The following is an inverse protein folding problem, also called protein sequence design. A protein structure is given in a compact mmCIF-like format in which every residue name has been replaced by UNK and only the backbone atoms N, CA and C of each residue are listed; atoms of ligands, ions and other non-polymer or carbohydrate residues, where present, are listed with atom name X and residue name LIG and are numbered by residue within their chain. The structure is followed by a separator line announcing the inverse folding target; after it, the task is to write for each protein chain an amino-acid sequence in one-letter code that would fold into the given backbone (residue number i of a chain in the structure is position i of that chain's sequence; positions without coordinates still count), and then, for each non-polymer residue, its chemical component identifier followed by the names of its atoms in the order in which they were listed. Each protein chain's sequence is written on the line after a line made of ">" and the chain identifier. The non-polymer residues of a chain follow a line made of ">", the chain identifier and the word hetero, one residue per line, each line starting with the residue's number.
data_IF_768562931961
#
_entry.id   IF_768562931961
#
_cell.length_a   1.000
_cell.length_b   1.000
_cell.length_c   1.000
_cell.angle_alpha   90.00
_cell.angle_beta   90.00
_cell.angle_gamma   90.00
#
_symmetry.space_group_name_H-M   'P 1'
#
loop_
_entity.id
_entity.type
_entity.pdbx_description
1 polymer ?
#
# COMPACT_ATOMS: atom_id res chain seq x y z
N UNK A 1 -20.23 8.89 20.22
CA UNK A 1 -19.82 10.29 19.74
C UNK A 1 -18.17 10.41 19.26
N UNK A 2 -17.28 8.70 19.16
CA UNK A 2 -16.22 8.59 19.30
C UNK A 2 -15.44 8.14 18.15
N UNK A 3 -16.29 8.59 16.69
CA UNK A 3 -16.13 8.20 15.25
C UNK A 3 -15.19 9.23 14.91
N UNK A 4 -15.23 10.60 14.71
CA UNK A 4 -14.81 11.46 14.28
C UNK A 4 -13.34 11.61 14.29
N UNK A 5 -12.74 11.43 15.46
CA UNK A 5 -11.66 11.48 15.71
C UNK A 5 -10.73 10.40 15.39
N UNK A 6 -11.16 9.62 15.55
CA UNK A 6 -10.48 8.10 14.73
C UNK A 6 -10.24 7.71 13.01
N UNK A 7 -11.43 8.17 13.16
CA UNK A 7 -11.39 8.27 11.51
C UNK A 7 -10.25 9.65 10.60
N UNK A 8 -10.38 11.02 11.58
CA UNK A 8 -9.37 11.52 11.58
C UNK A 8 -7.58 11.05 11.21
N UNK A 9 -7.74 10.77 12.69
CA UNK A 9 -5.92 9.59 12.69
C UNK A 9 -5.80 9.06 11.95
N UNK A 10 -6.66 7.65 12.03
CA UNK A 10 -6.79 6.92 11.12
C UNK A 10 -6.42 7.37 9.68
N UNK A 11 -7.14 8.69 8.92
CA UNK A 11 -6.21 9.42 7.45
C UNK A 11 -5.09 9.69 7.72
N UNK A 12 -4.53 10.45 8.77
CA UNK A 12 -3.61 11.45 8.58
C UNK A 12 -2.56 9.92 8.70
N UNK A 13 -2.92 9.31 9.56
CA UNK A 13 -1.81 8.36 9.89
C UNK A 13 -1.23 7.15 8.34
N UNK A 14 -2.48 6.88 7.96
CA UNK A 14 -2.21 6.51 6.98
C UNK A 14 -1.61 7.48 5.41
N UNK A 15 -2.35 8.40 5.46
CA UNK A 15 -1.50 9.22 4.03
C UNK A 15 -0.06 9.47 4.82
N UNK A 16 0.42 9.45 5.51
CA UNK A 16 1.78 9.97 6.49
C UNK A 16 2.70 8.88 6.26
N UNK A 17 1.79 7.48 6.33
CA UNK A 17 2.47 6.35 5.83
C UNK A 17 2.47 6.07 4.12
N UNK A 18 1.67 6.42 3.62
CA UNK A 18 1.84 6.26 1.90
C UNK A 18 2.21 7.19 1.02
N UNK A 19 2.72 8.85 1.79
CA UNK A 19 3.84 9.81 1.41
C UNK A 19 5.30 8.86 1.62
N UNK A 20 5.51 8.41 3.04
CA UNK A 20 6.45 7.92 3.18
C UNK A 20 7.38 6.64 2.53
N UNK A 21 6.24 5.87 1.86
CA UNK A 21 6.29 4.52 0.88
C UNK A 21 6.38 5.14 -0.40
N UNK A 22 5.86 6.12 -0.92
CA UNK A 22 6.30 6.69 -2.23
C UNK A 22 7.87 7.75 -2.26
N UNK A 23 7.52 8.27 -1.30
CA UNK A 23 9.06 8.54 -1.02
C UNK A 23 10.37 8.03 -1.21
N UNK A 24 10.31 6.49 -0.60
CA UNK A 24 11.41 5.52 -0.04
C UNK A 24 11.25 4.97 -1.81
N UNK A 25 10.22 4.93 -2.09
CA UNK A 25 10.53 4.03 -3.43
C UNK A 25 11.21 4.86 -4.42
N UNK A 26 10.68 5.92 -4.68
CA UNK A 26 11.49 7.02 -5.48
C UNK A 26 12.90 7.09 -5.47
N UNK A 27 13.63 7.86 -3.76
CA UNK A 27 14.34 7.05 -3.56
C UNK A 27 15.14 6.13 -4.30
N UNK A 28 15.07 5.25 -4.16
CA UNK A 28 15.45 3.56 -4.65
C UNK A 28 15.92 3.33 -5.85
N UNK A 29 14.38 4.20 -6.72
CA UNK A 29 14.40 3.71 -7.88
C UNK A 29 15.80 4.93 -8.58
N UNK A 30 15.80 6.08 -7.87
CA UNK A 30 16.75 7.28 -8.34
C UNK A 30 18.53 7.21 -7.87
N UNK A 31 18.69 6.70 -6.98
CA UNK A 31 19.75 6.26 -6.67
C UNK A 31 20.87 5.79 -7.41
N UNK A 32 21.90 5.47 -7.58
CA UNK A 32 23.19 4.87 -8.06
C UNK A 32 23.25 4.10 -8.05
N UNK A 33 22.83 3.17 -7.64
CA UNK A 33 22.98 1.80 -7.43
C UNK A 33 21.68 0.57 -7.98
N UNK A 34 21.56 0.20 -9.08
CA UNK A 34 20.75 -0.60 -9.72
C UNK A 34 19.86 -1.79 -9.28
N UNK A 35 20.61 -1.95 -8.42
CA UNK A 35 20.25 -3.41 -7.26
C UNK A 35 19.55 -2.81 -5.72
N UNK A 36 19.00 -1.38 -6.32
CA UNK A 36 17.76 -0.69 -4.99
C UNK A 36 16.44 -0.88 -5.70
N UNK A 37 16.46 -0.52 -7.05
CA UNK A 37 15.62 -0.88 -7.76
C UNK A 37 14.51 -1.69 -7.41
N UNK A 38 14.85 -2.80 -7.56
CA UNK A 38 14.65 -4.01 -6.96
C UNK A 38 13.56 -3.68 -5.70
N UNK A 39 14.40 -2.81 -4.44
CA UNK A 39 13.79 -2.69 -3.13
C UNK A 39 12.83 -0.89 -3.57
N UNK A 40 13.05 -0.40 -4.31
CA UNK A 40 11.59 0.35 -5.00
C UNK A 40 10.65 -0.38 -5.11
N UNK A 41 10.57 -1.42 -6.57
CA UNK A 41 9.96 -1.85 -6.74
C UNK A 41 8.61 -2.84 -5.71
N UNK A 42 9.62 -3.42 -4.59
CA UNK A 42 8.59 -3.59 -3.36
C UNK A 42 8.10 -2.74 -2.70
N UNK A 43 8.84 -1.73 -2.62
CA UNK A 43 8.19 -0.31 -1.37
C UNK A 43 6.35 0.18 -2.06
N UNK A 44 6.59 0.48 -3.98
CA UNK A 44 6.05 0.48 -4.15
C UNK A 44 4.38 -0.50 -4.27
N UNK A 45 4.92 -1.54 -4.60
CA UNK A 45 3.96 -2.30 -4.37
C UNK A 45 3.38 -2.67 -2.88
N UNK A 46 3.98 -2.17 -1.92
CA UNK A 46 3.39 -2.18 -0.27
C UNK A 46 3.02 -0.57 -0.63
N UNK A 47 3.27 0.56 -0.97
CA UNK A 47 2.34 1.52 -1.22
C UNK A 47 0.68 1.25 -1.64
N UNK A 48 0.79 0.49 -2.67
CA UNK A 48 -0.30 -0.22 -3.67
C UNK A 48 -1.05 -0.93 -2.77
N UNK A 49 -0.36 -1.82 -1.82
CA UNK A 49 -1.32 -2.52 -1.10
C UNK A 49 -2.27 -1.70 -0.08
N UNK A 50 -1.12 -0.89 1.03
CA UNK A 50 -1.49 0.07 2.01
C UNK A 50 -2.97 1.05 1.22
N UNK A 51 -2.56 1.72 0.39
CA UNK A 51 -3.76 2.56 -0.05
C UNK A 51 -4.71 1.35 -0.57
N UNK A 52 -4.68 0.73 -1.45
CA UNK A 52 -6.14 -0.44 -1.60
C UNK A 52 -6.64 -0.93 -0.14
N UNK A 53 -6.10 -1.28 0.66
CA UNK A 53 -6.81 -1.68 2.10
C UNK A 53 -7.36 -0.70 3.11
N UNK A 54 -6.78 0.27 2.43
CA UNK A 54 -7.40 1.58 3.11
C UNK A 54 -8.73 2.27 2.60
N UNK A 55 -8.72 2.28 1.10
CA UNK A 55 -9.94 2.28 0.33
C UNK A 55 -10.74 0.80 0.57
N UNK A 56 -10.74 -0.14 0.56
CA UNK A 56 -11.71 -1.21 0.97
C UNK A 56 -12.03 -1.04 2.35
N UNK A 57 -11.52 -0.89 3.61
CA UNK A 57 -12.19 -0.30 4.91
C UNK A 57 -13.28 0.89 4.34
N UNK A 58 -12.71 1.89 3.76
CA UNK A 58 -13.80 2.80 3.25
C UNK A 58 -14.83 2.40 2.51
N UNK A 59 -14.85 1.53 1.62
CA UNK A 59 -15.86 1.18 0.83
C UNK A 59 -16.54 0.14 1.72
N UNK A 60 -16.26 -0.63 2.89
CA UNK A 60 -16.92 -1.68 3.93
C UNK A 60 -17.91 -0.70 4.58
N UNK A 61 -17.25 0.54 5.11
CA UNK A 61 -18.57 1.39 6.00
C UNK A 61 -19.34 1.96 5.02
N UNK A 62 -19.12 2.54 3.70
CA UNK A 62 -19.96 3.34 2.80
C UNK A 62 -21.35 2.21 2.38
N UNK A 63 -21.01 0.97 2.69
CA UNK A 63 -21.59 -0.06 1.25
C UNK A 63 -21.47 0.00 -0.07
N UNK A 64 -20.56 0.14 0.02
CA UNK A 64 -19.72 0.62 -1.45
C UNK A 64 -19.38 -0.61 -2.30
N UNK A 65 -20.20 -1.89 -2.63
CA UNK A 65 -19.98 -3.35 -2.59
C UNK A 65 -19.03 -3.81 -4.33
N UNK A 66 -18.71 -2.87 -5.46
CA UNK A 66 -18.25 -3.00 -6.22
C UNK A 66 -17.10 -2.87 -6.33
N UNK A 67 -17.00 -1.48 -5.72
CA UNK A 67 -15.07 -0.90 -4.95
C UNK A 67 -14.95 -1.89 -4.45
N UNK A 68 -15.32 -2.11 -3.17
CA UNK A 68 -14.69 -3.07 -2.16
C UNK A 68 -14.17 -4.50 -3.14
N UNK A 69 -14.76 -4.74 -3.74
CA UNK A 69 -14.68 -6.32 -4.94
C UNK A 69 -13.17 -5.23 -5.53
N UNK A 70 -12.94 -4.37 -6.01
CA UNK A 70 -11.84 -3.89 -6.82
C UNK A 70 -10.35 -3.96 -6.09
N UNK A 71 -10.96 -3.25 -4.60
CA UNK A 71 -9.90 -2.82 -3.82
C UNK A 71 -9.44 -4.17 -2.98
N UNK A 72 -10.36 -5.35 -2.86
CA UNK A 72 -10.16 -6.69 -2.28
C UNK A 72 -9.62 -7.41 -3.29
N UNK A 73 -9.50 -7.23 -4.69
CA UNK A 73 -8.52 -8.26 -5.87
C UNK A 73 -7.07 -7.55 -5.76
N UNK A 74 -7.04 -5.99 -5.68
CA UNK A 74 -5.65 -5.26 -5.63
C UNK A 74 -4.59 -5.36 -4.29
N UNK A 75 -5.37 -6.07 -3.12
CA UNK A 75 -4.73 -5.98 -2.31
C UNK A 75 -4.55 -7.61 -2.46
N UNK A 76 -5.37 -8.36 -2.95
CA UNK A 76 -4.89 -10.07 -3.31
C UNK A 76 -3.76 -9.97 -4.12
N UNK A 77 -3.71 -9.20 -5.14
CA UNK A 77 -2.62 -8.88 -6.04
C UNK A 77 -1.28 -8.82 -5.85
N UNK A 78 -1.44 -7.62 -4.87
CA UNK A 78 -0.19 -7.06 -4.25
C UNK A 78 0.97 -7.95 -3.46
N UNK A 79 -0.34 -8.92 -2.71
CA UNK A 79 0.18 -9.39 -1.56
C UNK A 79 0.49 -10.55 -2.15
N UNK A 80 0.26 -11.03 -3.18
CA UNK A 80 0.58 -12.24 -4.07
C UNK A 80 2.01 -11.46 -4.56
N UNK A 81 2.53 -10.32 -5.33
CA UNK A 81 3.56 -9.78 -5.61
C UNK A 81 4.44 -9.49 -4.44
N UNK A 82 4.16 -9.34 -3.19
CA UNK A 82 5.38 -9.61 -2.25
C UNK A 82 5.82 -10.39 -2.21
N UNK A 83 4.90 -11.46 -1.79
CA UNK A 83 5.39 -12.80 -1.53
C UNK A 83 6.10 -13.63 -2.47
N UNK A 84 5.98 -13.09 -3.64
CA UNK A 84 6.87 -13.84 -4.88
C UNK A 84 7.90 -12.85 -4.86
N UNK A 85 8.06 -12.03 -5.20
CA UNK A 85 9.63 -11.15 -5.27
C UNK A 85 10.07 -10.81 -3.55
N UNK A 86 9.68 -11.04 -2.59
CA UNK A 86 10.24 -11.33 -1.20
C UNK A 86 11.35 -12.64 -1.38
N UNK A 87 10.20 -14.05 -1.77
CA UNK A 87 10.77 -15.67 -1.86
C UNK A 87 12.37 -15.34 -3.26
N UNK A 88 11.71 -14.79 -3.75
CA UNK A 88 13.14 -14.23 -4.85
C UNK A 88 14.18 -13.50 -4.19
N UNK A 89 13.84 -12.71 -3.30
CA UNK A 89 15.56 -12.09 -2.54
C UNK A 89 15.84 -13.33 -1.32
N UNK A 90 15.13 -14.20 -0.92
CA UNK A 90 15.71 -14.55 -0.15
C UNK A 90 16.26 -16.18 -0.14
N UNK A 91 16.19 -16.18 -1.72
CA UNK A 91 16.47 -18.07 -2.04
C UNK A 91 17.64 -17.73 -2.94
#
# INVERSE_FOLDING_TARGET
>A
MKSDNTNKALRVGTNTLLIFLIVGAITMFFDDDYRNDHLGWIILIAFWMFSSLYGLVICIKEGMKKLAIVNLLLVAAAFYFLLTRSMEYFN
#
